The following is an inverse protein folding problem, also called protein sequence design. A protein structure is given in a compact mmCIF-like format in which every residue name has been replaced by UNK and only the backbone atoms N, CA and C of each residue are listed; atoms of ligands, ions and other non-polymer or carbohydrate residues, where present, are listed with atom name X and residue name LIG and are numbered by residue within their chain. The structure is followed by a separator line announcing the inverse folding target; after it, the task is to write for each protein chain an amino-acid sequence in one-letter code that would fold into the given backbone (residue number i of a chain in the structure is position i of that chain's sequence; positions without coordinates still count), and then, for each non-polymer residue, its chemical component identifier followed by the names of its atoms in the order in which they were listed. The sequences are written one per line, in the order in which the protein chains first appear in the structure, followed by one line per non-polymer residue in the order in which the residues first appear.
data_IF_708509743496
#
_entry.id   IF_708509743496
#
_cell.length_a   1.000
_cell.length_b   1.000
_cell.length_c   1.000
_cell.angle_alpha   90.00
_cell.angle_beta   90.00
_cell.angle_gamma   90.00
#
_symmetry.space_group_name_H-M   'P 1'
#
loop_
_entity.id
_entity.type
_entity.pdbx_description
1 polymer ?
#
# COMPACT_ATOMS: atom_id res chain seq x y z
N UNK A 1 17.06 -27.34 24.79
CA UNK A 1 17.20 -25.92 25.43
C UNK A 1 15.54 -26.01 25.76
N UNK A 2 15.05 -24.78 26.86
CA UNK A 2 13.64 -24.13 26.79
C UNK A 2 13.20 -23.15 26.56
N UNK A 3 12.41 -22.07 26.56
CA UNK A 3 12.33 -21.22 26.16
C UNK A 3 12.13 -20.16 27.47
N UNK A 4 13.04 -19.11 27.89
CA UNK A 4 13.44 -18.50 29.06
C UNK A 4 12.40 -17.09 29.00
N UNK A 5 12.34 -16.68 27.77
CA UNK A 5 11.48 -15.35 27.50
C UNK A 5 11.32 -15.53 26.45
N UNK A 6 10.34 -14.53 25.69
CA UNK A 6 9.59 -14.15 24.52
C UNK A 6 9.09 -13.26 24.45
N UNK A 7 8.76 -12.46 23.37
CA UNK A 7 8.48 -11.02 22.85
C UNK A 7 6.91 -11.35 22.92
N UNK A 8 6.70 -9.55 22.67
CA UNK A 8 4.98 -9.35 22.36
C UNK A 8 4.15 -10.04 20.99
N UNK A 9 5.51 -9.80 19.93
CA UNK A 9 5.83 -10.48 18.69
C UNK A 9 5.51 -11.52 18.53
N UNK A 10 6.40 -12.49 18.91
CA UNK A 10 5.83 -14.09 18.78
C UNK A 10 4.98 -14.48 19.80
N UNK A 11 4.37 -14.40 20.61
CA UNK A 11 3.20 -14.13 21.31
C UNK A 11 2.10 -14.09 20.88
N UNK A 12 1.85 -12.92 19.92
CA UNK A 12 0.95 -12.36 18.98
C UNK A 12 1.04 -13.12 17.78
N UNK A 13 1.85 -13.45 16.99
CA UNK A 13 1.95 -14.37 15.95
C UNK A 13 1.91 -16.16 16.20
N UNK A 14 2.37 -16.32 17.10
CA UNK A 14 1.81 -18.18 17.32
C UNK A 14 0.93 -18.11 17.99
N UNK A 15 -0.13 -17.23 18.38
CA UNK A 15 -1.27 -17.40 19.34
C UNK A 15 -1.05 -18.23 20.67
N UNK A 16 0.30 -18.37 21.00
CA UNK A 16 0.08 -19.04 22.49
C UNK A 16 -0.15 -18.13 23.42
N UNK A 17 -0.38 -18.30 24.22
CA UNK A 17 -0.40 -17.25 25.88
C UNK A 17 1.30 -17.51 26.26
N UNK A 18 1.58 -16.15 26.91
CA UNK A 18 3.01 -16.43 27.37
C UNK A 18 3.56 -17.52 28.41
N UNK A 19 2.06 -17.77 29.55
CA UNK A 19 2.10 -18.40 30.48
C UNK A 19 2.85 -20.29 29.89
N UNK A 20 1.49 -20.29 28.83
CA UNK A 20 2.17 -21.55 28.05
C UNK A 20 3.23 -21.78 27.03
N UNK A 21 3.96 -20.74 26.56
CA UNK A 21 5.37 -20.65 25.95
C UNK A 21 6.87 -20.94 27.10
N UNK A 22 6.72 -20.03 28.13
CA UNK A 22 7.69 -20.24 29.17
C UNK A 22 8.14 -21.50 29.70
N UNK A 23 8.77 -22.04 29.84
CA UNK A 23 9.10 -23.25 30.35
C UNK A 23 9.11 -24.52 28.88
N UNK A 24 8.71 -24.36 28.08
CA UNK A 24 8.72 -25.41 26.87
C UNK A 24 9.71 -25.42 25.67
N UNK A 25 10.19 -26.57 25.37
CA UNK A 25 11.18 -26.55 24.31
C UNK A 25 10.64 -25.91 23.26
N UNK A 26 10.82 -25.29 22.39
CA UNK A 26 10.35 -24.47 21.01
C UNK A 26 9.89 -25.64 20.06
N UNK A 27 10.09 -26.99 19.97
CA UNK A 27 9.66 -28.42 19.34
C UNK A 27 8.31 -28.14 19.36
N UNK A 28 7.70 -27.59 20.22
CA UNK A 28 5.87 -27.49 19.77
C UNK A 28 5.41 -26.43 18.87
N UNK A 29 6.19 -25.70 18.53
CA UNK A 29 6.13 -25.21 17.31
C UNK A 29 6.23 -26.38 15.99
N UNK A 30 7.15 -26.75 16.24
CA UNK A 30 7.53 -27.94 14.64
C UNK A 30 6.24 -28.21 14.37
N UNK A 31 5.89 -27.89 12.80
CA UNK A 31 5.78 -28.84 12.23
C UNK A 31 5.77 -30.29 11.37
N UNK A 32 5.36 -30.57 10.86
CA UNK A 32 5.50 -32.07 10.16
C UNK A 32 6.02 -32.13 8.43
N UNK A 33 5.91 -30.92 8.48
CA UNK A 33 6.53 -30.47 6.51
C UNK A 33 8.34 -31.57 6.61
N UNK A 34 8.07 -31.02 7.54
CA UNK A 34 10.23 -31.19 7.47
C UNK A 34 10.28 -32.32 8.33
N UNK A 35 11.02 -33.41 7.85
CA UNK A 35 11.41 -34.93 8.89
C UNK A 35 12.71 -34.59 10.31
N UNK A 36 12.80 -35.40 10.46
CA UNK A 36 13.91 -35.50 11.82
C UNK A 36 15.38 -35.07 11.24
N UNK A 37 15.79 -35.37 10.23
CA UNK A 37 17.05 -35.10 9.69
C UNK A 37 17.28 -33.36 9.89
N UNK A 38 16.41 -32.46 9.17
CA UNK A 38 16.21 -31.64 8.74
C UNK A 38 16.44 -30.58 10.19
N UNK A 39 16.05 -31.07 11.40
CA UNK A 39 16.12 -30.52 12.79
C UNK A 39 17.70 -30.73 12.62
N UNK A 40 17.92 -32.01 12.83
CA UNK A 40 19.20 -32.79 13.03
C UNK A 40 20.36 -31.83 12.65
N UNK A 41 20.67 -31.77 11.24
CA UNK A 41 21.49 -31.01 10.68
C UNK A 41 21.31 -29.28 10.82
N UNK A 42 20.19 -28.50 11.21
CA UNK A 42 20.27 -27.32 11.23
C UNK A 42 20.78 -26.73 12.88
N UNK A 43 20.51 -28.36 14.21
CA UNK A 43 21.41 -28.10 15.53
C UNK A 43 22.45 -28.50 15.17
N UNK A 44 23.35 -29.38 14.60
CA UNK A 44 24.68 -29.42 13.87
C UNK A 44 25.39 -28.45 13.63
N UNK A 45 24.44 -27.94 12.71
CA UNK A 45 25.20 -26.46 12.28
C UNK A 45 25.29 -25.42 13.29
N UNK A 46 24.18 -25.19 13.89
CA UNK A 46 24.50 -24.23 15.14
C UNK A 46 25.40 -24.76 16.27
N UNK A 47 25.95 -25.84 16.35
CA UNK A 47 26.31 -26.28 17.46
C UNK A 47 28.52 -26.17 16.67
N UNK A 48 28.47 -26.16 15.65
CA UNK A 48 29.77 -26.17 14.91
C UNK A 48 29.92 -24.67 14.82
N UNK A 49 29.09 -23.94 14.30
CA UNK A 49 29.22 -22.90 14.17
C UNK A 49 28.31 -21.51 14.58
N UNK A 50 27.78 -21.53 15.76
CA UNK A 50 27.25 -20.89 16.73
C UNK A 50 25.84 -20.34 16.24
N UNK A 51 25.95 -20.61 14.82
CA UNK A 51 24.97 -19.55 14.20
C UNK A 51 23.88 -20.38 12.79
N UNK A 52 23.13 -20.53 12.96
CA UNK A 52 21.93 -20.56 11.84
C UNK A 52 21.15 -19.46 11.39
N UNK A 53 20.89 -19.60 9.90
CA UNK A 53 19.39 -19.09 9.08
C UNK A 53 18.87 -20.21 8.31
N UNK A 54 17.50 -19.82 8.29
CA UNK A 54 16.59 -20.67 7.06
C UNK A 54 15.65 -21.14 7.48
N UNK A 55 14.57 -21.54 6.14
CA UNK A 55 13.29 -21.48 6.21
C UNK A 55 12.50 -22.53 7.18
N UNK A 56 11.71 -22.64 8.44
CA UNK A 56 10.76 -23.73 8.78
C UNK A 56 9.80 -23.65 8.97
N UNK A 57 9.00 -24.76 8.88
CA UNK A 57 7.74 -24.65 9.11
C UNK A 57 7.24 -24.77 9.96
N UNK A 58 6.93 -24.06 10.94
CA UNK A 58 5.84 -23.91 12.14
C UNK A 58 4.58 -24.30 12.31
N UNK A 59 3.96 -24.23 13.42
CA UNK A 59 2.12 -24.89 13.69
C UNK A 59 2.23 -23.72 14.10
N UNK A 60 0.93 -22.88 14.03
CA UNK A 60 0.14 -22.02 14.82
C UNK A 60 -0.73 -22.88 16.16
N UNK A 61 -0.88 -22.38 17.27
CA UNK A 61 -1.61 -22.80 18.24
C UNK A 61 -3.43 -23.38 17.53
N UNK A 62 -3.65 -22.89 16.63
CA UNK A 62 -4.82 -23.44 16.24
C UNK A 62 -4.42 -24.67 14.82
N UNK A 63 -2.88 -24.96 15.27
CA UNK A 63 -3.26 -26.24 13.93
C UNK A 63 -2.34 -25.77 12.41
N UNK A 64 -2.60 -24.75 12.03
CA UNK A 64 -2.41 -24.39 10.81
C UNK A 64 -0.72 -23.90 10.69
N UNK A 65 -0.11 -24.52 9.50
CA UNK A 65 1.23 -24.92 9.64
C UNK A 65 1.71 -23.21 8.62
N UNK A 66 2.87 -22.07 9.13
CA UNK A 66 3.00 -21.15 8.20
C UNK A 66 4.59 -20.86 8.19
N UNK A 67 5.05 -20.61 7.33
CA UNK A 67 6.60 -20.62 7.29
C UNK A 67 7.06 -18.98 7.73
N UNK A 68 8.49 -19.47 8.48
CA UNK A 68 8.78 -18.42 8.92
C UNK A 68 10.33 -18.14 8.12
N UNK A 69 11.11 -17.24 7.89
CA UNK A 69 12.96 -16.85 8.26
C UNK A 69 12.86 -17.26 9.64
N UNK A 70 13.94 -17.94 10.07
CA UNK A 70 14.11 -18.06 11.09
C UNK A 70 16.04 -17.82 11.02
N UNK A 71 16.36 -16.93 12.40
CA UNK A 71 17.85 -16.48 12.54
C UNK A 71 18.01 -17.04 14.44
N UNK A 72 18.94 -18.28 14.23
CA UNK A 72 19.06 -18.60 15.42
C UNK A 72 20.54 -18.50 16.13
N UNK A 73 21.24 -17.39 16.90
CA UNK A 73 22.21 -17.68 17.29
C UNK A 73 22.28 -18.11 18.64
N UNK A 74 23.83 -18.75 18.88
CA UNK A 74 24.36 -19.50 20.05
C UNK A 74 24.95 -18.01 20.78
N UNK A 75 24.31 -18.07 22.18
CA UNK A 75 25.70 -17.10 23.46
C UNK A 75 26.40 -18.06 24.41
N UNK A 76 27.92 -18.47 23.55
CA UNK A 76 29.00 -19.34 24.19
C UNK A 76 29.53 -18.58 25.56
N UNK A 77 29.21 -19.16 26.27
CA UNK A 77 30.38 -18.57 27.73
C UNK A 77 31.80 -19.23 27.16
N UNK A 78 32.83 -19.49 28.44
CA UNK A 78 33.71 -20.21 28.03
C UNK A 78 34.36 -21.58 27.72
N UNK A 79 33.16 -22.23 27.75
CA UNK A 79 33.54 -24.14 27.38
C UNK A 79 32.21 -23.88 26.06
N UNK A 80 31.11 -23.74 26.71
CA UNK A 80 29.58 -24.64 26.01
C UNK A 80 28.98 -23.08 25.07
N UNK A 81 27.70 -23.36 24.45
CA UNK A 81 26.72 -22.61 24.34
C UNK A 81 25.58 -22.55 25.27
N UNK A 82 25.36 -21.14 26.23
CA UNK A 82 25.02 -20.92 27.54
C UNK A 82 23.53 -20.88 27.25
N UNK A 83 23.06 -20.00 26.14
CA UNK A 83 21.86 -19.66 25.80
C UNK A 83 21.67 -19.90 24.28
N UNK A 84 20.65 -19.68 23.94
CA UNK A 84 20.36 -18.81 22.27
C UNK A 84 19.06 -18.23 21.94
N UNK A 85 19.74 -17.35 20.66
CA UNK A 85 18.52 -16.02 20.26
C UNK A 85 18.17 -16.38 19.05
N UNK A 86 16.48 -16.60 19.39
CA UNK A 86 16.36 -17.40 17.70
C UNK A 86 14.81 -15.60 17.29
N UNK A 87 15.09 -15.49 16.30
CA UNK A 87 14.36 -14.17 15.56
C UNK A 87 13.66 -15.00 14.45
N UNK A 88 12.34 -14.96 14.76
CA UNK A 88 11.41 -15.59 13.21
C UNK A 88 10.90 -14.29 12.88
N UNK A 89 10.60 -14.39 11.47
CA UNK A 89 9.95 -13.58 10.44
C UNK A 89 8.78 -14.33 9.93
N UNK A 90 7.45 -13.96 9.99
CA UNK A 90 6.49 -14.59 8.91
C UNK A 90 6.26 -14.20 7.70
N UNK A 91 6.80 -15.15 6.55
CA UNK A 91 7.03 -15.19 5.31
C UNK A 91 5.66 -14.92 5.28
N UNK A 92 4.61 -15.54 5.32
CA UNK A 92 3.53 -15.90 4.78
C UNK A 92 2.35 -14.56 5.13
N UNK A 93 2.71 -13.77 5.99
CA UNK A 93 1.94 -12.31 6.21
C UNK A 93 2.67 -11.57 5.40
N UNK A 94 4.23 -11.76 4.94
CA UNK A 94 4.85 -10.62 4.09
C UNK A 94 4.09 -11.00 2.82
N UNK A 95 4.19 -12.64 2.68
CA UNK A 95 3.56 -12.31 1.37
C UNK A 95 2.19 -12.07 0.48
N UNK A 96 1.04 -12.08 1.76
CA UNK A 96 -0.04 -11.59 1.42
C UNK A 96 -0.28 -10.25 1.88
N UNK A 97 0.41 -9.71 2.34
CA UNK A 97 0.63 -7.60 2.22
C UNK A 97 1.62 -7.56 1.39
N UNK A 98 1.95 -8.13 0.58
CA UNK A 98 2.36 -8.06 -0.49
C UNK A 98 1.34 -7.99 -1.94
N UNK A 99 0.85 -9.25 -1.83
CA UNK A 99 -0.19 -9.77 -2.64
C UNK A 99 -0.99 -8.89 -2.86
N UNK A 100 -1.67 -8.37 -1.50
CA UNK A 100 -2.32 -7.50 -1.13
C UNK A 100 -2.27 -5.90 -1.61
N UNK A 101 -0.68 -5.67 -1.94
CA UNK A 101 -0.18 -4.50 -2.20
C UNK A 101 -0.66 -4.36 -3.55
N UNK A 102 -0.04 -4.97 -4.47
CA UNK A 102 0.36 -5.39 -5.42
C UNK A 102 -1.44 -5.35 -6.57
N UNK A 103 -2.23 -6.09 -5.53
CA UNK A 103 -3.32 -5.87 -6.02
C UNK A 103 -3.77 -4.56 -5.72
N UNK A 104 -4.03 -4.07 -5.00
CA UNK A 104 -4.53 -2.53 -4.42
C UNK A 104 -4.01 -1.27 -4.91
N UNK A 105 -2.67 -1.46 -4.88
CA UNK A 105 -2.04 -0.18 -5.08
C UNK A 105 -1.05 0.30 -6.40
N UNK A 106 -1.20 0.89 -6.76
CA UNK A 106 0.17 1.24 -8.18
C UNK A 106 1.22 0.74 -7.53
N UNK A 107 1.95 0.36 -8.60
CA UNK A 107 3.22 -0.06 -8.42
C UNK A 107 4.45 1.18 -8.42
N UNK A 108 4.08 2.51 -9.04
CA UNK A 108 4.81 3.48 -9.52
C UNK A 108 4.77 4.20 -8.39
N UNK A 109 3.46 4.77 -8.24
CA UNK A 109 2.83 6.05 -7.19
C UNK A 109 2.88 5.34 -5.82
N UNK A 110 2.78 4.48 -5.70
CA UNK A 110 2.43 4.08 -4.37
C UNK A 110 1.51 4.30 -3.52
N UNK A 111 0.03 4.81 -4.71
CA UNK A 111 -0.76 5.23 -4.15
C UNK A 111 -1.99 4.15 -4.34
N UNK A 112 -3.84 4.34 -4.33
CA UNK A 112 -4.13 3.00 -4.44
C UNK A 112 -4.40 3.24 -5.98
N UNK A 113 -4.78 2.44 -6.58
CA UNK A 113 -5.01 1.90 -7.63
C UNK A 113 -6.92 2.05 -8.10
N UNK A 114 -7.07 1.38 -9.76
CA UNK A 114 -8.63 1.69 -9.61
C UNK A 114 -9.16 0.45 -9.11
N UNK A 115 -9.12 -0.63 -8.59
CA UNK A 115 -9.68 -1.52 -7.66
C UNK A 115 -9.33 -1.10 -6.31
N UNK A 116 -8.51 -0.71 -5.60
CA UNK A 116 -8.93 0.10 -4.09
C UNK A 116 -9.52 1.35 -4.13
N UNK A 117 -9.69 2.33 -5.26
CA UNK A 117 -10.28 3.60 -5.57
C UNK A 117 -12.06 2.84 -5.57
N UNK A 118 -12.14 1.90 -6.30
CA UNK A 118 -13.48 1.82 -6.37
C UNK A 118 -14.13 0.95 -4.97
N UNK A 119 -13.34 0.73 -4.02
CA UNK A 119 -13.74 0.20 -3.02
C UNK A 119 -13.83 1.21 -2.25
N UNK A 120 -13.20 2.47 -2.11
CA UNK A 120 -13.08 3.48 -0.98
C UNK A 120 -14.52 3.82 -1.33
N UNK A 121 -14.79 4.09 -3.10
CA UNK A 121 -16.08 4.98 -3.78
C UNK A 121 -17.23 4.54 -3.15
N UNK A 122 -17.27 2.72 -3.25
CA UNK A 122 -18.64 1.64 -2.59
C UNK A 122 -18.62 2.54 -1.20
N UNK A 123 -17.49 2.21 -0.04
CA UNK A 123 -17.38 1.98 1.18
C UNK A 123 -18.29 4.06 1.45
N UNK A 124 -18.13 5.19 0.95
CA UNK A 124 -18.34 6.08 1.45
C UNK A 124 -19.91 6.13 0.96
N UNK A 125 -20.10 5.80 -0.28
CA UNK A 125 -21.55 5.89 -0.90
C UNK A 125 -22.42 5.12 -0.08
N UNK A 126 -21.67 4.15 0.93
CA UNK A 126 -23.13 3.67 1.60
C UNK A 126 -22.54 4.23 2.98
N UNK A 127 -22.01 5.28 3.34
CA UNK A 127 -22.17 5.89 5.06
C UNK A 127 -23.28 7.36 4.77
N UNK A 128 -24.08 7.45 3.54
CA UNK A 128 -24.89 8.75 3.25
C UNK A 128 -24.19 9.89 3.33
N UNK A 129 -23.08 9.90 3.39
CA UNK A 129 -22.18 11.27 3.26
C UNK A 129 -21.83 11.99 2.13
N UNK A 130 -21.83 13.27 2.33
CA UNK A 130 -21.86 14.50 1.28
C UNK A 130 -20.74 13.96 0.64
N UNK A 131 -20.01 14.11 -0.47
CA UNK A 131 -18.80 13.91 -0.99
C UNK A 131 -18.52 14.35 -2.54
N UNK A 132 -17.78 14.11 -3.26
CA UNK A 132 -17.18 14.89 -4.42
C UNK A 132 -16.40 13.83 -4.93
N UNK A 133 -16.48 13.46 -6.21
CA UNK A 133 -15.67 12.59 -7.14
C UNK A 133 -14.87 13.48 -7.94
N UNK A 134 -13.39 13.53 -7.71
CA UNK A 134 -12.66 14.26 -9.28
C UNK A 134 -11.73 13.33 -9.83
N UNK A 135 -12.10 13.90 -11.53
CA UNK A 135 -11.02 12.84 -12.19
C UNK A 135 -9.97 13.70 -12.85
N UNK A 136 -8.84 14.08 -12.39
CA UNK A 136 -7.82 14.58 -12.94
C UNK A 136 -7.38 13.97 -13.90
N UNK A 137 -6.77 14.52 -15.72
CA UNK A 137 -6.10 13.80 -16.84
C UNK A 137 -5.30 15.18 -16.81
N UNK A 138 -4.20 14.17 -16.97
CA UNK A 138 -2.49 15.15 -17.78
C UNK A 138 -2.72 15.28 -19.17
N UNK A 139 -2.18 16.04 -19.27
CA UNK A 139 -2.62 16.86 -20.96
C UNK A 139 -1.45 16.39 -21.70
N UNK A 140 -1.55 15.72 -22.82
CA UNK A 140 -0.72 16.06 -23.91
C UNK A 140 0.66 15.11 -23.15
N UNK A 141 0.21 13.55 -22.62
CA UNK A 141 1.33 12.78 -21.37
C UNK A 141 1.99 12.09 -22.62
N UNK A 142 1.02 11.37 -23.48
CA UNK A 142 1.82 10.41 -24.36
C UNK A 142 2.84 11.40 -25.01
N UNK A 143 2.90 12.29 -25.24
CA UNK A 143 3.94 13.08 -26.37
C UNK A 143 5.10 13.62 -25.49
N UNK A 144 4.89 14.15 -24.20
CA UNK A 144 5.70 13.75 -23.23
C UNK A 144 6.59 12.57 -22.79
N UNK A 145 6.04 11.49 -23.15
CA UNK A 145 7.01 9.90 -23.27
C UNK A 145 7.45 10.01 -24.92
N UNK A 146 6.96 10.47 -25.75
CA UNK A 146 7.46 10.91 -26.78
C UNK A 146 8.83 11.70 -26.98
N UNK A 147 8.87 12.72 -26.29
CA UNK A 147 9.84 13.97 -26.48
C UNK A 147 10.47 13.34 -25.17
N UNK A 148 10.66 13.31 -24.18
CA UNK A 148 11.26 12.79 -23.10
C UNK A 148 11.59 11.18 -22.20
N UNK A 149 10.88 10.58 -23.21
CA UNK A 149 11.09 9.44 -22.92
C UNK A 149 10.65 8.68 -21.61
N UNK A 150 9.91 7.50 -21.56
CA UNK A 150 8.98 6.77 -20.26
C UNK A 150 9.68 7.13 -19.28
N UNK A 151 10.89 7.31 -18.77
CA UNK A 151 11.74 6.77 -17.70
C UNK A 151 10.95 8.43 -17.20
N UNK A 152 11.16 9.36 -17.99
CA UNK A 152 10.77 11.02 -17.27
C UNK A 152 9.76 11.55 -17.28
N UNK A 153 8.88 10.40 -18.14
CA UNK A 153 7.41 10.20 -17.58
C UNK A 153 6.67 9.61 -16.65
N UNK A 154 7.64 8.76 -16.02
CA UNK A 154 7.45 7.64 -14.78
C UNK A 154 7.77 8.89 -13.65
N UNK A 155 8.46 9.38 -13.89
CA UNK A 155 9.38 10.29 -12.76
C UNK A 155 8.06 11.45 -12.57
N UNK A 156 7.77 12.06 -13.65
CA UNK A 156 6.79 13.00 -13.84
C UNK A 156 5.10 12.65 -13.24
N UNK A 157 4.71 11.56 -13.25
CA UNK A 157 3.67 10.79 -13.13
C UNK A 157 3.92 10.56 -11.09
N UNK A 158 5.58 10.37 -10.56
CA UNK A 158 5.49 10.03 -9.28
C UNK A 158 5.29 11.07 -8.55
N UNK A 159 5.95 12.87 -9.31
CA UNK A 159 6.01 13.88 -8.45
C UNK A 159 4.51 14.43 -8.59
N UNK A 160 3.83 14.19 -9.51
CA UNK A 160 2.50 14.58 -9.39
C UNK A 160 1.26 14.25 -8.13
N UNK A 161 1.74 12.67 -8.38
CA UNK A 161 1.17 11.90 -7.36
C UNK A 161 1.72 12.45 -5.81
N UNK A 162 2.89 12.55 -5.50
CA UNK A 162 3.16 13.69 -4.23
C UNK A 162 2.74 14.76 -4.33
N UNK A 163 2.64 15.63 -4.91
CA UNK A 163 1.84 16.88 -4.84
C UNK A 163 0.07 16.36 -5.06
N UNK A 164 -0.43 15.51 -5.25
CA UNK A 164 -1.87 15.66 -5.26
C UNK A 164 -1.65 15.07 -4.22
N UNK A 165 -1.11 14.36 -3.38
CA UNK A 165 -0.84 13.82 -2.01
C UNK A 165 -0.87 14.56 -0.83
N UNK A 166 0.02 15.52 -1.13
CA UNK A 166 0.44 16.76 0.07
C UNK A 166 -0.77 17.52 0.24
N UNK A 167 -1.34 18.07 -1.14
CA UNK A 167 -2.81 19.23 -0.78
C UNK A 167 -3.95 18.66 -0.30
N UNK A 168 -4.07 17.14 -0.25
CA UNK A 168 -4.90 16.28 0.17
C UNK A 168 -5.11 15.49 1.25
N UNK A 169 -5.34 16.40 2.24
CA UNK A 169 -4.99 15.93 3.65
C UNK A 169 -6.16 15.24 4.44
N UNK A 170 -6.00 14.79 5.61
CA UNK A 170 -7.40 14.13 6.15
C UNK A 170 -7.84 12.68 5.55
N UNK A 171 -8.73 12.06 5.76
CA UNK A 171 -10.06 10.90 4.81
C UNK A 171 -9.52 11.14 3.94
N UNK A 172 -9.58 11.87 3.04
CA UNK A 172 -9.48 12.10 1.39
C UNK A 172 -8.71 11.08 0.87
N UNK A 173 -8.78 10.64 -0.37
CA UNK A 173 -8.58 9.33 -1.20
C UNK A 173 -7.92 10.25 -2.25
N UNK A 174 -6.68 9.92 -2.79
CA UNK A 174 -5.94 9.96 -3.77
C UNK A 174 -5.99 8.60 -4.30
N UNK A 175 -5.88 8.62 -5.64
CA UNK A 175 -5.62 7.02 -6.57
C UNK A 175 -5.10 7.48 -8.20
N UNK A 176 -3.91 6.60 -7.83
CA UNK A 176 -3.60 6.96 -9.44
C UNK A 176 -4.33 5.63 -10.64
N UNK A 177 -5.38 5.86 -11.32
CA UNK A 177 -6.17 5.29 -12.00
C UNK A 177 -5.64 4.49 -13.81
N UNK A 178 -4.47 5.19 -13.66
CA UNK A 178 -3.70 4.05 -14.81
C UNK A 178 -3.24 5.18 -16.15
N UNK A 179 -2.30 5.49 -16.75
CA UNK A 179 -1.33 6.24 -17.60
C UNK A 179 -1.47 7.68 -17.06
N UNK A 180 -2.50 8.40 -17.07
CA UNK A 180 -2.29 9.82 -17.03
C UNK A 180 -3.57 10.13 -16.86
N UNK A 181 -4.10 9.35 -15.34
CA UNK A 181 -5.24 9.64 -15.01
C UNK A 181 -4.99 9.54 -13.32
N UNK A 182 -5.80 10.33 -12.72
CA UNK A 182 -5.77 10.36 -11.03
C UNK A 182 -7.63 10.48 -10.70
N UNK A 183 -7.91 9.76 -9.47
CA UNK A 183 -9.13 9.71 -9.19
C UNK A 183 -8.80 10.36 -7.42
N UNK A 184 -9.60 11.22 -7.27
CA UNK A 184 -9.68 12.10 -5.84
C UNK A 184 -11.22 11.90 -5.52
N UNK A 185 -11.19 11.45 -4.27
CA UNK A 185 -12.71 11.41 -3.16
C UNK A 185 -12.19 12.76 -2.03
N UNK A 186 -13.21 13.38 -1.79
CA UNK A 186 -13.33 14.86 -1.23
C UNK A 186 -14.78 14.01 -0.44
N UNK A 187 -13.77 13.87 0.96
CA UNK A 187 -14.89 13.37 1.96
C UNK A 187 -14.51 13.27 3.71
N UNK A 188 -15.45 13.10 4.27
CA UNK A 188 -16.57 14.46 4.18
C UNK A 188 -16.64 16.08 3.70
N UNK A 189 -17.82 15.93 2.89
CA UNK A 189 -17.76 17.59 2.37
C UNK A 189 -18.99 18.18 3.10
N UNK A 190 -18.97 19.69 3.80
CA UNK A 190 -19.42 20.39 3.85
C UNK A 190 -20.42 21.27 2.91
N UNK A 191 -21.73 21.26 2.68
CA UNK A 191 -22.48 22.44 1.83
C UNK A 191 -21.44 23.78 1.57
N UNK A 192 -20.70 24.21 2.21
CA UNK A 192 -19.87 25.40 2.24
C UNK A 192 -18.50 25.10 1.68
N UNK A 193 -18.35 23.73 1.10
CA UNK A 193 -16.60 23.32 0.37
C UNK A 193 -17.10 24.31 -0.94
N UNK A 194 -16.09 25.21 -1.29
CA UNK A 194 -15.89 25.81 -2.48
C UNK A 194 -15.22 24.97 -2.93
N UNK A 195 -15.37 24.25 -4.24
CA UNK A 195 -14.89 23.30 -4.56
C UNK A 195 -13.71 23.62 -5.77
N UNK A 196 -14.28 24.87 -6.14
CA UNK A 196 -13.21 25.72 -7.23
C UNK A 196 -11.89 26.19 -6.75
N UNK A 197 -11.82 26.38 -5.28
CA UNK A 197 -10.69 26.95 -4.49
C UNK A 197 -9.85 25.44 -4.37
N UNK A 198 -10.60 24.38 -4.43
CA UNK A 198 -9.68 22.70 -4.35
C UNK A 198 -9.11 22.85 -5.80
N UNK A 199 -10.11 23.06 -6.84
CA UNK A 199 -9.59 22.41 -8.08
C UNK A 199 -8.39 23.48 -8.73
N UNK A 200 -8.66 24.91 -8.10
CA UNK A 200 -8.17 25.61 -8.93
C UNK A 200 -6.10 25.23 -7.86
N UNK A 201 -6.11 25.17 -6.59
CA UNK A 201 -4.70 24.32 -5.64
C UNK A 201 -4.25 23.59 -6.42
N UNK A 202 -5.99 22.40 -6.76
CA UNK A 202 -4.76 21.28 -7.84
C UNK A 202 -4.14 21.59 -9.14
N UNK A 203 -4.69 22.09 -9.90
CA UNK A 203 -4.30 22.44 -11.10
C UNK A 203 -3.36 23.01 -10.88
N UNK A 204 -2.89 24.14 -10.21
CA UNK A 204 -1.83 25.00 -9.84
C UNK A 204 -0.77 23.86 -9.54
N UNK A 205 -0.67 23.15 -8.44
CA UNK A 205 0.20 21.81 -8.11
C UNK A 205 0.70 21.08 -8.79
N UNK A 206 -0.30 20.85 -9.87
CA UNK A 206 0.20 19.67 -11.22
C UNK A 206 1.31 20.64 -12.57
N UNK A 207 0.45 21.69 -12.47
CA UNK A 207 0.80 22.69 -13.50
C UNK A 207 2.25 23.33 -13.70
N UNK A 208 2.70 23.39 -12.35
CA UNK A 208 4.03 23.89 -11.65
C UNK A 208 4.99 22.76 -12.26
N UNK A 209 5.88 23.87 -13.12
CA UNK A 209 6.65 22.86 -13.65
C UNK A 209 7.65 22.16 -12.90
N UNK A 210 8.35 21.24 -13.31
CA UNK A 210 9.05 19.82 -12.26
C UNK A 210 10.60 19.85 -13.22
N UNK A 211 11.40 20.23 -12.28
CA UNK A 211 12.64 19.53 -12.64
C UNK A 211 12.91 18.05 -12.55
N UNK A 212 13.48 17.62 -14.29
CA UNK A 212 13.81 15.99 -14.08
C UNK A 212 14.82 16.07 -15.08
N UNK A 213 15.54 15.23 -14.12
CA UNK A 213 17.37 15.09 -14.95
C UNK A 213 17.49 16.28 -15.66
N UNK A 214 17.59 17.96 -15.12
CA UNK A 214 18.04 18.80 -15.98
C UNK A 214 17.28 19.65 -16.91
N UNK A 215 16.07 18.60 -16.67
CA UNK A 215 14.60 19.54 -17.68
C UNK A 215 13.44 20.25 -17.04
N UNK A 216 12.70 21.30 -17.23
CA UNK A 216 11.85 21.65 -16.86
C UNK A 216 10.25 20.83 -17.63
N UNK A 217 9.79 20.28 -16.99
CA UNK A 217 9.22 19.60 -17.32
C UNK A 217 7.57 20.45 -16.99
N UNK A 218 6.51 21.01 -17.80
CA UNK A 218 5.16 21.91 -17.46
C UNK A 218 4.07 20.91 -18.13
N UNK A 219 3.43 20.20 -17.26
CA UNK A 219 2.23 19.54 -17.63
C UNK A 219 1.02 19.93 -17.40
N UNK A 220 -0.13 20.45 -18.33
CA UNK A 220 -1.20 20.83 -18.08
C UNK A 220 -2.11 19.85 -17.36
N UNK A 221 -3.21 20.05 -16.72
CA UNK A 221 -4.17 19.03 -16.43
C UNK A 221 -5.91 19.67 -16.43
N UNK A 222 -6.33 18.80 -16.86
CA UNK A 222 -8.39 19.23 -16.52
C UNK A 222 -9.01 18.00 -15.28
N UNK A 223 -9.52 18.66 -14.95
CA UNK A 223 -10.41 18.24 -13.85
C UNK A 223 -11.90 18.04 -14.08
N UNK A 224 -12.20 16.47 -14.00
CA UNK A 224 -14.04 16.53 -13.74
C UNK A 224 -14.20 16.50 -12.82
N UNK A 225 -15.55 17.19 -12.34
CA UNK A 225 -16.19 17.27 -10.40
C UNK A 225 -17.24 16.52 -10.74
N UNK A 226 -17.67 15.51 -10.26
CA UNK A 226 -19.15 15.40 -9.49
C UNK A 226 -19.89 15.47 -7.94
N UNK A 227 -20.47 16.34 -7.70
CA UNK A 227 -20.89 16.43 -6.45
C UNK A 227 -21.58 14.80 -6.27
N UNK A 228 -22.43 14.39 -5.03
CA UNK A 228 -22.91 13.54 -4.59
C UNK A 228 -23.87 13.91 -3.41
N UNK A 229 -25.31 14.12 -3.59
CA UNK A 229 -26.10 15.27 -2.87
C UNK A 229 -26.82 13.04 -2.27
N UNK A 230 -26.85 13.44 -0.77
CA UNK A 230 -27.44 12.02 -0.06
C UNK A 230 -28.42 10.94 -0.33
N UNK A 231 -28.50 11.32 -1.92
CA UNK A 231 -30.25 10.16 -2.07
C UNK A 231 -29.04 9.33 -3.77
N UNK A 232 -29.65 8.17 -3.89
CA UNK A 232 -29.67 7.52 -4.70
C UNK A 232 -28.44 6.62 -5.50
N UNK A 233 -27.26 6.15 -4.36
CA UNK A 233 -26.56 5.16 -4.80
C UNK A 233 -26.39 3.81 -4.83
N UNK A 234 -27.02 3.74 -6.01
CA UNK A 234 -27.40 2.71 -6.70
C UNK A 234 -26.57 2.82 -8.32
N UNK A 235 -25.52 3.62 -8.63
CA UNK A 235 -24.91 3.81 -9.60
C UNK A 235 -23.92 4.27 -9.76
N UNK A 236 -23.08 3.46 -8.94
CA UNK A 236 -21.58 4.09 -9.07
C UNK A 236 -20.74 4.37 -10.00
N UNK A 237 -21.04 3.50 -10.92
CA UNK A 237 -20.71 3.45 -12.72
C UNK A 237 -21.20 5.28 -13.22
N UNK A 238 -22.36 5.56 -13.40
CA UNK A 238 -23.28 6.57 -13.62
C UNK A 238 -22.16 7.73 -13.09
N UNK A 239 -22.00 7.86 -11.24
CA UNK A 239 -21.10 8.79 -11.09
C UNK A 239 -19.69 8.41 -11.89
N UNK A 240 -18.97 7.56 -11.82
CA UNK A 240 -17.67 7.51 -12.62
C UNK A 240 -17.86 8.54 -14.04
N UNK A 241 -18.93 7.65 -14.43
CA UNK A 241 -18.99 8.49 -15.99
C UNK A 241 -19.29 9.83 -16.26
N UNK A 242 -20.47 10.79 -15.22
CA UNK A 242 -20.61 11.97 -14.82
C UNK A 242 -19.51 12.85 -15.02
N UNK A 243 -18.34 12.23 -14.03
CA UNK A 243 -17.06 12.68 -13.33
C UNK A 243 -15.92 12.72 -14.77
N UNK A 244 -16.40 11.78 -15.14
CA UNK A 244 -15.27 11.57 -16.96
C UNK A 244 -15.95 12.21 -18.17
N UNK A 245 -17.23 12.50 -18.14
CA UNK A 245 -18.03 13.43 -19.26
C UNK A 245 -17.68 15.03 -18.90
N UNK A 246 -17.36 15.36 -17.65
CA UNK A 246 -17.03 16.69 -16.84
C UNK A 246 -15.51 17.21 -17.55
N UNK A 247 -14.69 16.15 -16.80
CA UNK A 247 -13.37 15.98 -17.72
C UNK A 247 -12.96 15.94 -18.95
N UNK A 248 -13.69 15.33 -19.70
CA UNK A 248 -13.69 15.45 -21.35
C UNK A 248 -14.26 17.02 -21.71
N UNK A 249 -15.22 17.56 -20.93
CA UNK A 249 -15.58 19.05 -21.26
C UNK A 249 -14.87 20.00 -20.79
N UNK A 250 -14.28 19.61 -19.56
CA UNK A 250 -13.23 21.09 -19.36
C UNK A 250 -12.30 20.72 -20.29
N UNK A 251 -11.61 19.47 -20.68
CA UNK A 251 -10.42 19.60 -21.60
C UNK A 251 -11.14 20.52 -23.31
N UNK A 252 -12.32 20.67 -23.38
CA UNK A 252 -12.71 20.83 -24.72
C UNK A 252 -12.55 22.65 -24.27
N UNK A 253 -13.06 23.15 -22.98
CA UNK A 253 -12.78 24.61 -22.87
C UNK A 253 -11.85 25.12 -22.91
N UNK A 254 -10.80 24.01 -22.20
CA UNK A 254 -9.16 24.41 -22.24
C UNK A 254 -7.82 23.70 -21.84
N UNK A 255 -6.87 24.62 -21.34
CA UNK A 255 -6.37 23.47 -20.44
C UNK A 255 -5.96 24.20 -19.06
N UNK A 256 -5.83 23.53 -18.18
CA UNK A 256 -5.61 24.00 -16.80
C UNK A 256 -6.98 24.31 -16.04
N UNK A 257 -7.54 23.97 -16.35
CA UNK A 257 -9.48 24.00 -16.16
C UNK A 257 -10.32 22.90 -15.51
N UNK A 258 -11.59 23.56 -15.11
CA UNK A 258 -12.14 22.30 -14.30
C UNK A 258 -13.58 22.91 -14.88
N UNK A 259 -14.16 21.35 -14.70
CA UNK A 259 -15.66 21.55 -15.34
C UNK A 259 -16.44 20.82 -14.09
N UNK A 260 -17.93 21.23 -13.86
CA UNK A 260 -18.79 20.15 -12.80
C UNK A 260 -19.58 19.89 -13.61
N UNK A 261 -20.01 18.64 -13.22
CA UNK A 261 -20.94 17.50 -13.86
C UNK A 261 -22.63 18.29 -13.26
#
# INVERSE_FOLDING_TARGET
ANIINANQSFISTTGYKYEKILGQNPRFLRSERYNDLFYTEMWDTISDTSHWNGEIWNRYNDGKDYLVWASINAICGEDNATHYVAVYSDINSIDKQRAYYLTHYDTLTKLPNKILFKEYLARICYQEEHFALLFVGLNNFKEINQQFGFNNGDKAIKTIARNLKSCIKGGNIVAHLGRNKFGIILFPIKQELNIGIVADMLITSISTPVLIDEQNLQIDCNIGICFCPKIEVKQIDILIQNTEMAMLQAKKVGKNTYCVY
#
